data_IF_790223744157
#
_entry.id   IF_790223744157
#
_cell.length_a   1.000
_cell.length_b   1.000
_cell.length_c   1.000
_cell.angle_alpha   90.00
_cell.angle_beta   90.00
_cell.angle_gamma   90.00
#
_symmetry.space_group_name_H-M   'P 1'
#
loop_
_entity.id
_entity.type
_entity.pdbx_description
1 polymer ?
#
# COMPACT_ATOMS: atom_id res chain seq x y z
N UNK A 1 -1.59 -7.00 10.29
CA UNK A 1 -1.99 -8.51 10.92
C UNK A 1 -0.78 -9.57 10.65
N UNK A 2 -0.49 -9.79 11.30
CA UNK A 2 0.63 -11.42 11.35
C UNK A 2 0.08 -12.32 11.37
N UNK A 3 0.47 -13.64 10.12
CA UNK A 3 -0.05 -14.91 10.46
C UNK A 3 1.10 -15.86 9.81
N UNK A 4 1.07 -16.69 10.37
CA UNK A 4 1.96 -18.01 9.73
C UNK A 4 1.63 -19.15 9.06
N UNK A 5 1.95 -19.14 7.95
CA UNK A 5 1.88 -19.66 6.38
C UNK A 5 2.01 -21.54 6.65
N UNK A 6 1.13 -21.75 5.50
CA UNK A 6 2.31 -23.36 5.54
C UNK A 6 3.16 -23.87 5.00
N UNK A 7 3.90 -22.52 4.62
CA UNK A 7 5.39 -22.65 4.18
C UNK A 7 6.59 -22.52 5.08
N UNK A 8 7.62 -23.68 4.26
CA UNK A 8 8.91 -23.81 4.87
C UNK A 8 9.99 -23.69 4.28
N UNK A 9 10.80 -22.94 5.16
CA UNK A 9 12.40 -22.61 3.89
C UNK A 9 12.76 -23.96 3.26
N UNK A 10 12.90 -25.26 3.96
CA UNK A 10 12.96 -26.14 3.71
C UNK A 10 12.31 -27.58 3.97
N UNK A 11 12.62 -28.60 3.75
CA UNK A 11 12.38 -29.59 4.19
C UNK A 11 12.54 -30.42 6.00
N UNK A 12 13.60 -29.73 5.98
CA UNK A 12 14.28 -29.89 7.44
C UNK A 12 14.18 -29.15 8.18
N UNK A 13 13.74 -27.73 8.21
CA UNK A 13 13.06 -27.09 9.04
C UNK A 13 11.16 -27.29 8.93
N UNK A 14 10.62 -27.57 8.34
CA UNK A 14 9.44 -28.54 8.39
C UNK A 14 9.69 -29.74 9.41
N UNK A 15 10.76 -30.44 9.45
CA UNK A 15 10.84 -31.88 10.19
C UNK A 15 10.92 -30.89 11.81
N UNK A 16 11.59 -30.37 11.71
CA UNK A 16 12.30 -29.65 13.70
C UNK A 16 11.28 -28.97 13.82
N UNK A 17 10.26 -28.64 12.89
CA UNK A 17 8.78 -28.06 13.56
C UNK A 17 8.18 -29.15 13.98
N UNK A 18 7.94 -30.21 13.28
CA UNK A 18 6.71 -31.40 13.90
C UNK A 18 7.19 -31.95 14.56
N UNK A 19 8.97 -31.92 14.88
CA UNK A 19 9.36 -33.10 16.11
C UNK A 19 8.79 -33.26 17.24
N UNK A 20 8.30 -31.53 18.11
CA UNK A 20 7.82 -31.75 19.82
C UNK A 20 6.30 -32.38 19.30
N UNK A 21 5.62 -32.75 18.10
CA UNK A 21 4.28 -33.43 18.00
C UNK A 21 4.05 -34.29 18.15
N UNK A 22 5.11 -35.40 18.80
CA UNK A 22 5.26 -36.54 18.92
C UNK A 22 4.60 -37.48 17.97
N UNK A 23 5.28 -37.29 16.58
CA UNK A 23 4.82 -38.51 15.51
C UNK A 23 5.82 -39.66 15.38
N UNK A 24 5.69 -41.10 15.58
CA UNK A 24 6.33 -41.93 15.83
C UNK A 24 7.35 -41.83 14.28
N UNK A 25 7.17 -41.28 13.11
CA UNK A 25 8.36 -40.69 11.95
C UNK A 25 7.58 -39.64 11.60
N UNK A 26 8.67 -38.55 12.09
CA UNK A 26 8.54 -36.90 11.73
C UNK A 26 8.65 -37.02 10.19
N UNK A 27 9.62 -37.25 9.74
CA UNK A 27 9.87 -37.26 8.24
C UNK A 27 9.12 -38.16 7.49
N UNK A 28 8.30 -39.35 7.99
CA UNK A 28 7.32 -39.44 7.12
C UNK A 28 6.05 -38.67 7.38
N UNK A 29 5.75 -37.65 8.59
CA UNK A 29 4.41 -37.20 8.55
C UNK A 29 4.74 -36.06 7.97
N UNK A 30 5.85 -35.29 7.71
CA UNK A 30 5.75 -34.25 6.66
C UNK A 30 6.00 -34.38 5.21
N UNK A 31 6.27 -36.01 4.42
CA UNK A 31 6.24 -36.06 3.26
C UNK A 31 4.52 -36.69 3.08
N UNK A 32 4.49 -37.19 3.77
CA UNK A 32 2.62 -37.22 4.12
C UNK A 32 1.80 -35.44 3.51
N UNK A 33 2.60 -35.07 4.65
CA UNK A 33 1.75 -32.92 4.60
C UNK A 33 2.29 -33.05 3.09
N UNK A 34 3.62 -32.93 2.50
CA UNK A 34 3.76 -32.69 1.26
C UNK A 34 3.27 -33.06 0.26
N UNK A 35 2.82 -34.05 -0.27
CA UNK A 35 2.15 -34.59 -1.02
C UNK A 35 0.77 -34.33 -1.04
N UNK A 36 -0.25 -34.33 0.56
CA UNK A 36 -1.13 -33.89 0.43
C UNK A 36 -1.55 -32.63 -0.24
N UNK A 37 -0.34 -31.56 0.12
CA UNK A 37 -0.43 -30.58 -0.30
C UNK A 37 -1.06 -29.62 1.53
N UNK A 38 -0.83 -29.84 2.60
CA UNK A 38 -0.81 -29.30 3.60
C UNK A 38 0.23 -28.69 3.84
N UNK A 39 1.17 -28.72 3.71
CA UNK A 39 2.63 -27.68 3.92
C UNK A 39 3.34 -27.80 2.45
N UNK A 40 4.04 -26.41 2.31
CA UNK A 40 4.66 -26.39 1.05
C UNK A 40 6.14 -25.99 1.07
N UNK A 41 7.13 -26.35 0.53
CA UNK A 41 8.39 -25.83 0.45
C UNK A 41 8.39 -24.51 -0.39
N UNK A 42 9.39 -23.51 0.22
CA UNK A 42 9.71 -22.56 -0.57
C UNK A 42 8.88 -21.24 -0.04
N UNK A 43 9.37 -19.55 -0.45
CA UNK A 43 8.54 -19.07 -0.47
C UNK A 43 7.59 -18.75 -0.82
N UNK A 44 6.65 -18.44 0.09
CA UNK A 44 4.82 -18.20 -0.33
C UNK A 44 4.65 -16.96 -1.32
N UNK A 45 3.62 -16.80 -2.46
CA UNK A 45 3.31 -15.73 -3.24
C UNK A 45 2.71 -14.94 -2.18
N UNK A 46 3.51 -13.53 -2.43
CA UNK A 46 2.91 -12.49 -1.41
C UNK A 46 1.86 -11.67 -2.37
N UNK A 47 0.27 -11.46 -1.71
CA UNK A 47 -0.44 -10.09 -2.47
C UNK A 47 0.52 -8.70 -2.50
N UNK A 48 -0.12 -8.34 -3.42
CA UNK A 48 0.53 -6.53 -3.40
C UNK A 48 0.01 -5.82 -1.89
N UNK A 49 0.92 -5.64 -1.48
CA UNK A 49 0.30 -5.04 0.47
C UNK A 49 0.75 -5.95 1.52
N UNK A 50 1.22 -7.26 1.01
CA UNK A 50 1.53 -8.05 1.77
C UNK A 50 3.23 -8.14 2.10
N UNK A 51 3.77 -8.43 3.03
CA UNK A 51 5.36 -8.72 3.36
C UNK A 51 5.46 -9.72 3.65
N UNK A 52 6.21 -11.26 3.40
CA UNK A 52 6.44 -12.13 3.39
C UNK A 52 8.00 -11.99 4.32
N UNK A 53 8.03 -12.58 5.49
CA UNK A 53 9.29 -12.72 6.78
C UNK A 53 9.40 -14.06 7.05
N UNK A 54 10.57 -14.78 7.00
CA UNK A 54 10.68 -16.01 7.42
C UNK A 54 11.50 -15.45 8.43
N UNK A 55 10.69 -16.55 9.42
CA UNK A 55 10.91 -17.19 11.06
C UNK A 55 12.13 -17.73 11.17
N UNK A 56 13.39 -17.14 11.66
CA UNK A 56 14.46 -18.36 11.46
C UNK A 56 15.05 -19.25 12.65
N UNK A 57 13.78 -18.98 13.66
CA UNK A 57 13.25 -20.13 15.01
C UNK A 57 12.64 -21.26 14.12
N UNK A 58 11.57 -20.87 13.57
CA UNK A 58 10.48 -22.04 13.45
C UNK A 58 10.76 -22.56 11.77
N UNK A 59 11.68 -22.27 10.50
CA UNK A 59 12.36 -21.79 9.55
C UNK A 59 10.64 -22.05 8.36
N UNK A 60 9.65 -21.09 9.13
CA UNK A 60 8.57 -20.81 8.87
C UNK A 60 8.31 -19.90 7.79
N UNK A 61 7.56 -19.62 7.14
CA UNK A 61 6.87 -17.62 6.27
C UNK A 61 6.37 -17.81 6.95
N UNK A 62 5.95 -16.02 6.97
CA UNK A 62 4.81 -15.80 7.63
C UNK A 62 4.40 -14.42 6.72
N UNK A 63 3.54 -14.88 6.44
CA UNK A 63 2.64 -12.92 6.07
C UNK A 63 2.13 -11.91 6.77
N UNK A 64 2.84 -11.01 6.29
CA UNK A 64 2.44 -9.53 7.19
C UNK A 64 1.57 -8.85 6.10
N UNK A 65 0.12 -8.65 6.55
CA UNK A 65 -0.45 -7.37 5.73
C UNK A 65 -0.45 -6.15 6.78
N UNK A 66 0.00 -4.99 6.15
CA UNK A 66 0.22 -3.97 6.86
C UNK A 66 -1.36 -3.31 6.77
N UNK A 67 -2.17 -3.19 7.59
CA UNK A 67 -3.49 -2.65 8.10
C UNK A 67 -3.19 -1.46 7.33
N UNK A 68 -3.71 -1.56 6.20
CA UNK A 68 -4.36 -0.36 5.19
C UNK A 68 -5.50 0.37 6.14
N UNK A 69 -4.71 1.34 7.00
CA UNK A 69 -5.50 2.21 8.22
C UNK A 69 -6.44 2.60 6.95
N UNK A 70 -7.84 1.79 7.39
CA UNK A 70 -8.92 2.36 6.92
C UNK A 70 -9.23 3.35 7.71
N UNK A 71 -9.31 4.52 7.39
CA UNK A 71 -9.65 6.19 7.59
C UNK A 71 -11.28 6.09 8.13
N UNK A 72 -12.01 4.98 8.86
CA UNK A 72 -12.79 5.02 9.37
C UNK A 72 -12.56 5.66 10.69
N UNK A 73 -13.01 6.61 10.99
CA UNK A 73 -13.43 7.53 12.58
C UNK A 73 -12.67 8.76 12.44
N UNK A 74 -12.30 9.51 11.45
CA UNK A 74 -12.42 10.95 10.83
C UNK A 74 -14.06 11.05 10.93
N UNK A 75 -14.55 12.14 11.75
CA UNK A 75 -15.54 13.01 11.69
C UNK A 75 -15.09 13.69 9.99
N UNK A 76 -15.28 13.65 9.25
CA UNK A 76 -14.98 14.13 8.04
C UNK A 76 -16.05 15.67 8.13
N UNK A 77 -15.70 16.36 8.64
CA UNK A 77 -16.18 17.96 8.80
C UNK A 77 -15.75 18.23 7.08
N UNK A 78 -16.41 18.20 6.39
CA UNK A 78 -16.55 18.78 4.97
C UNK A 78 -16.75 19.97 5.32
N UNK A 79 -15.80 20.86 4.31
CA UNK A 79 -15.20 21.93 4.77
C UNK A 79 -14.84 22.86 6.15
N UNK A 80 -13.26 23.28 5.77
CA UNK A 80 -13.15 24.40 6.64
C UNK A 80 -11.54 24.42 8.24
N UNK A 81 -10.92 22.98 7.46
CA UNK A 81 -9.66 22.63 7.88
C UNK A 81 -8.31 23.10 7.35
N UNK A 82 -8.52 23.50 6.28
CA UNK A 82 -7.54 24.61 5.54
C UNK A 82 -7.91 25.79 4.71
N UNK A 83 -8.50 26.77 5.04
CA UNK A 83 -9.40 27.39 4.47
C UNK A 83 -8.65 28.10 2.93
N UNK A 84 -7.36 27.91 2.95
CA UNK A 84 -6.81 28.49 1.51
C UNK A 84 -7.38 27.45 0.46
N UNK A 85 -7.25 26.05 0.83
CA UNK A 85 -7.64 25.77 -0.25
C UNK A 85 -8.72 25.28 -1.15
N UNK A 86 -8.64 25.44 -2.34
CA UNK A 86 -9.74 25.49 -2.89
C UNK A 86 -10.23 24.15 -3.69
N UNK A 87 -9.44 23.01 -3.27
CA UNK A 87 -10.15 21.89 -3.59
C UNK A 87 -11.22 21.04 -3.49
N UNK A 88 -11.70 20.34 -3.74
CA UNK A 88 -13.30 19.32 -3.31
C UNK A 88 -12.83 18.60 -2.05
N UNK A 89 -13.35 18.07 -1.13
CA UNK A 89 -13.52 17.03 -0.22
C UNK A 89 -12.54 17.00 0.60
N UNK A 90 -11.66 15.62 1.18
CA UNK A 90 -10.97 15.79 2.36
C UNK A 90 -9.91 16.52 2.26
N UNK A 91 -9.27 17.58 3.14
CA UNK A 91 -7.96 18.08 3.36
C UNK A 91 -7.16 17.66 4.21
N UNK A 92 -5.87 18.18 3.92
CA UNK A 92 -4.66 18.00 5.28
C UNK A 92 -4.43 19.78 5.72
N UNK A 93 -4.36 20.19 6.39
CA UNK A 93 -4.16 20.62 7.55
C UNK A 93 -2.90 21.03 6.71
N UNK A 94 -2.52 22.58 6.63
CA UNK A 94 -0.89 23.41 6.66
C UNK A 94 -0.99 23.30 4.93
N UNK A 95 0.48 23.49 4.74
CA UNK A 95 0.63 23.78 3.19
C UNK A 95 -0.13 23.84 2.17
N UNK A 96 -0.01 25.13 1.09
CA UNK A 96 -0.93 24.79 0.33
C UNK A 96 -0.21 25.13 -0.95
N UNK A 97 0.20 25.26 -2.18
CA UNK A 97 0.79 25.39 -3.22
C UNK A 97 -0.39 25.74 -4.53
N UNK A 98 0.11 26.65 -5.10
CA UNK A 98 -0.17 27.20 -6.62
C UNK A 98 0.09 25.91 -7.75
N UNK A 99 -1.33 25.23 -8.01
CA UNK A 99 -1.01 24.38 -9.24
C UNK A 99 -1.68 25.29 -10.89
N UNK A 100 -0.46 25.42 -11.78
CA UNK A 100 -1.35 25.94 -12.82
C UNK A 100 -2.65 25.31 -13.35
N UNK A 101 -3.57 25.81 -13.69
CA UNK A 101 -4.74 24.71 -14.77
C UNK A 101 -4.36 24.97 -16.35
N UNK A 102 -3.36 25.43 -17.17
CA UNK A 102 -3.17 25.97 -18.11
C UNK A 102 -3.94 27.18 -18.23
N UNK A 103 -3.22 28.37 -19.13
CA UNK A 103 -3.62 30.07 -19.37
C UNK A 103 -2.89 30.71 -18.23
N UNK A 104 -4.16 31.94 -17.80
CA UNK A 104 -3.81 32.77 -16.57
C UNK A 104 -4.73 31.81 -15.17
N UNK A 105 -5.34 30.59 -15.31
CA UNK A 105 -5.50 30.00 -14.56
C UNK A 105 -4.92 29.36 -13.49
N UNK A 106 -5.42 29.74 -11.82
CA UNK A 106 -4.47 28.97 -11.14
C UNK A 106 -5.74 27.67 -10.09
N UNK A 107 -5.03 27.03 -9.40
CA UNK A 107 -5.67 26.29 -8.41
C UNK A 107 -4.92 26.27 -6.99
N UNK A 108 -5.21 26.43 -6.02
CA UNK A 108 -4.62 26.64 -4.84
C UNK A 108 -5.26 25.46 -3.78
N UNK A 109 -4.13 24.48 -3.61
CA UNK A 109 -4.17 22.88 -3.42
C UNK A 109 -3.93 22.75 -1.78
N UNK A 110 -4.12 21.51 -0.95
CA UNK A 110 -2.80 20.96 -0.42
C UNK A 110 -2.24 19.92 -1.16
N UNK A 111 -1.92 19.36 -0.43
CA UNK A 111 -0.84 18.27 -0.90
C UNK A 111 -2.15 16.70 -1.39
N UNK A 112 -2.76 16.68 -0.51
CA UNK A 112 -3.97 15.70 -0.85
C UNK A 112 -5.16 16.44 -1.78
N UNK A 113 -5.11 17.29 -2.06
CA UNK A 113 -6.21 17.93 -3.27
C UNK A 113 -5.30 17.61 -4.29
N UNK A 114 -3.70 18.57 -4.40
CA UNK A 114 -2.83 18.42 -5.64
C UNK A 114 -3.05 16.83 -6.34
N UNK A 115 -2.66 15.70 -5.26
CA UNK A 115 -2.45 14.25 -5.20
C UNK A 115 -4.00 13.86 -6.59
N UNK A 116 -4.97 14.09 -5.98
CA UNK A 116 -6.33 13.89 -6.78
C UNK A 116 -6.72 14.75 -7.75
N UNK A 117 -6.34 16.05 -7.75
CA UNK A 117 -6.39 16.59 -9.18
C UNK A 117 -5.38 15.85 -9.95
N UNK A 118 -4.28 15.72 -10.04
CA UNK A 118 -3.09 15.04 -10.84
C UNK A 118 -4.03 13.55 -11.26
N UNK A 119 -4.50 13.20 -10.12
CA UNK A 119 -5.32 11.60 -11.16
C UNK A 119 -6.42 12.20 -11.76
N UNK A 120 -7.21 12.87 -11.55
CA UNK A 120 -8.05 13.76 -12.87
C UNK A 120 -7.45 13.65 -14.00
N UNK A 121 -6.21 14.58 -14.04
CA UNK A 121 -5.65 14.97 -15.03
C UNK A 121 -5.00 14.02 -15.88
N UNK A 122 -4.32 12.85 -15.30
CA UNK A 122 -3.87 11.48 -15.75
C UNK A 122 -5.09 10.91 -16.42
N UNK A 123 -6.20 10.77 -15.77
CA UNK A 123 -7.76 9.57 -16.26
C UNK A 123 -7.70 10.99 -17.48
N UNK A 124 -8.18 11.92 -17.47
CA UNK A 124 -8.33 12.74 -18.68
C UNK A 124 -7.48 12.54 -19.57
N UNK A 125 -6.42 12.63 -19.38
CA UNK A 125 -5.00 12.52 -20.58
C UNK A 125 -4.95 11.12 -21.29
N UNK A 126 -5.83 10.11 -20.82
CA UNK A 126 -6.17 9.24 -21.28
C UNK A 126 -7.52 9.20 -22.96
N UNK A 127 -7.95 10.11 -22.78
CA UNK A 127 -9.13 10.63 -23.55
C UNK A 127 -8.91 11.74 -24.56
N UNK A 128 -7.96 12.18 -24.30
CA UNK A 128 -7.87 13.57 -25.07
C UNK A 128 -6.56 13.71 -25.47
N UNK A 129 -6.53 14.40 -26.64
CA UNK A 129 -5.99 14.37 -28.27
C UNK A 129 -4.58 15.16 -27.74
N UNK A 130 -3.24 14.89 -28.13
CA UNK A 130 -2.43 15.08 -27.37
C UNK A 130 -2.12 16.81 -26.96
N UNK A 131 -2.57 17.85 -28.03
CA UNK A 131 -2.27 19.04 -27.85
C UNK A 131 -3.44 19.44 -26.63
N UNK A 132 -4.53 18.63 -26.01
CA UNK A 132 -5.61 19.29 -25.56
C UNK A 132 -4.94 18.79 -23.92
N UNK A 133 -3.60 18.02 -23.49
CA UNK A 133 -3.50 17.02 -22.73
C UNK A 133 -3.14 18.13 -21.59
N UNK A 134 -3.25 17.94 -19.77
CA UNK A 134 -3.55 18.69 -18.96
C UNK A 134 -1.63 18.54 -18.71
N UNK A 135 -1.05 19.70 -18.34
CA UNK A 135 0.66 19.34 -17.42
C UNK A 135 -0.10 18.31 -15.86
N UNK A 136 1.16 17.97 -16.03
CA UNK A 136 1.16 16.82 -14.65
C UNK A 136 2.48 17.35 -13.82
N UNK A 137 2.60 18.54 -13.33
CA UNK A 137 3.37 19.33 -12.61
C UNK A 137 3.44 18.37 -11.01
N UNK A 138 4.53 18.05 -10.38
CA UNK A 138 4.88 17.78 -9.30
C UNK A 138 4.44 18.64 -8.42
N UNK A 139 4.03 18.42 -6.80
CA UNK A 139 4.02 19.34 -5.51
C UNK A 139 5.07 19.93 -5.10
N UNK A 140 6.37 19.56 -5.57
CA UNK A 140 7.69 20.32 -5.37
C UNK A 140 7.88 21.20 -6.42
N UNK A 141 6.98 21.67 -7.39
CA UNK A 141 7.47 22.44 -8.04
C UNK A 141 6.17 23.84 -8.06
N UNK A 142 5.63 23.38 -7.54
CA UNK A 142 4.51 24.36 -6.87
C UNK A 142 4.74 25.48 -6.05
N UNK A 143 4.54 26.60 -6.61
CA UNK A 143 4.96 27.78 -5.20
C UNK A 143 4.34 27.68 -4.80
N UNK A 144 4.31 27.78 -2.75
CA UNK A 144 3.82 27.77 -1.70
C UNK A 144 3.03 29.18 -1.72
N UNK A 145 1.69 28.50 -1.25
CA UNK A 145 0.83 30.17 -0.99
C UNK A 145 0.71 31.10 -0.18
N UNK A 146 0.67 32.10 -0.22
CA UNK A 146 0.77 32.60 1.14
C UNK A 146 2.14 33.23 1.89
N UNK A 147 3.15 32.39 1.23
CA UNK A 147 4.61 32.89 1.47
C UNK A 147 5.10 34.20 0.78
N UNK A 148 4.86 35.20 1.57
CA UNK A 148 5.57 36.42 1.29
C UNK A 148 6.68 36.84 2.26
#
# INVERSE_FOLDING_TARGET
>A
MKWGTSHFESKDAAISYYRPYGYSNTAQAVERKLADGEIHIGKPEAKPGQTVTLNREEGRYFIEEAERQEQSNRKVNHAHDNPDCCGNGPHIPGEVRVMPTGGDGNLILCSNCWDRELDYRRDRNRDLADFAKFDLPSWWEGKVYGAE
#
